data_IF_841238668114
#
_entry.id   IF_841238668114
#
_cell.length_a   1.000
_cell.length_b   1.000
_cell.length_c   1.000
_cell.angle_alpha   90.00
_cell.angle_beta   90.00
_cell.angle_gamma   90.00
#
_symmetry.space_group_name_H-M   'P 1'
#
loop_
_entity.id
_entity.type
_entity.pdbx_description
1 polymer ?
#
# COMPACT_ATOMS: atom_id res chain seq x y z
N UNK A 1 16.23 19.26 -10.68
CA UNK A 1 15.98 18.62 -10.02
C UNK A 1 16.15 17.28 -10.61
N UNK A 2 16.73 16.63 -9.85
CA UNK A 2 16.33 14.73 -10.42
C UNK A 2 15.47 14.02 -10.39
N UNK A 3 14.86 13.28 -11.19
CA UNK A 3 13.64 12.56 -10.83
C UNK A 3 13.63 10.95 -11.32
N UNK A 4 13.07 10.31 -11.29
CA UNK A 4 13.23 9.08 -11.95
C UNK A 4 11.69 8.99 -12.36
N UNK A 5 11.54 8.68 -14.26
CA UNK A 5 10.61 8.70 -14.99
C UNK A 5 10.22 7.96 -15.70
N UNK A 6 8.84 7.72 -16.09
CA UNK A 6 8.21 6.37 -16.99
C UNK A 6 8.25 7.32 -17.84
N UNK A 7 9.10 6.58 -18.92
CA UNK A 7 9.49 7.26 -20.37
C UNK A 7 8.42 6.31 -21.33
N UNK A 8 8.05 5.08 -21.79
CA UNK A 8 7.05 4.37 -21.97
C UNK A 8 7.44 2.94 -21.41
N UNK A 9 6.50 1.78 -21.99
CA UNK A 9 6.69 0.75 -21.81
C UNK A 9 7.88 -0.40 -21.02
N UNK A 10 8.04 -0.44 -19.93
CA UNK A 10 9.07 -1.77 -20.12
C UNK A 10 10.48 -0.55 -19.54
N UNK A 11 10.22 1.42 -20.15
CA UNK A 11 11.50 1.84 -19.55
C UNK A 11 10.91 3.36 -18.56
N UNK A 12 11.30 2.99 -17.94
CA UNK A 12 12.26 4.12 -16.22
C UNK A 12 13.90 4.63 -16.26
N UNK A 13 13.81 6.01 -16.45
CA UNK A 13 15.13 6.81 -16.21
C UNK A 13 15.46 7.86 -15.53
N UNK A 14 16.58 8.01 -14.91
CA UNK A 14 16.92 9.42 -14.40
C UNK A 14 17.01 10.04 -15.21
N UNK A 15 16.27 11.66 -14.90
CA UNK A 15 16.39 12.57 -16.08
C UNK A 15 16.47 13.85 -15.04
N UNK A 16 16.79 14.90 -15.86
CA UNK A 16 16.75 16.25 -15.10
C UNK A 16 15.24 17.00 -15.37
N UNK A 17 14.05 17.88 -14.43
CA UNK A 17 13.04 18.44 -14.63
C UNK A 17 13.57 19.41 -13.81
N UNK A 18 12.63 20.64 -14.55
CA UNK A 18 12.60 21.80 -13.66
C UNK A 18 11.93 21.43 -12.31
N UNK A 19 12.46 21.98 -11.42
CA UNK A 19 11.85 21.92 -9.72
C UNK A 19 10.35 22.33 -9.78
N UNK A 20 9.13 21.85 -8.98
CA UNK A 20 7.88 21.72 -9.61
C UNK A 20 7.23 23.48 -8.41
N UNK A 21 6.51 23.71 -9.37
CA UNK A 21 5.57 25.39 -8.75
C UNK A 21 4.24 24.86 -8.13
N UNK A 22 3.57 25.55 -7.19
CA UNK A 22 2.13 26.19 -6.93
C UNK A 22 1.56 25.75 -8.55
N UNK A 23 0.76 24.80 -8.41
CA UNK A 23 -0.64 25.49 -9.86
C UNK A 23 -1.52 25.96 -9.48
N UNK A 24 -1.55 25.37 -8.24
CA UNK A 24 -3.51 26.03 -7.30
C UNK A 24 -2.88 26.38 -5.96
N UNK A 25 -3.80 27.09 -4.99
CA UNK A 25 -4.34 27.88 -4.06
C UNK A 25 -3.82 26.69 -3.13
N UNK A 26 -4.69 25.65 -3.53
CA UNK A 26 -4.16 24.19 -2.36
C UNK A 26 -3.49 23.49 -2.53
N UNK A 27 -2.16 23.53 -3.20
CA UNK A 27 -1.19 22.64 -3.52
C UNK A 27 -0.20 23.45 -2.64
N UNK A 28 1.15 21.98 -1.83
CA UNK A 28 1.88 22.29 -1.20
C UNK A 28 2.99 21.49 -2.23
N UNK A 29 4.20 22.14 -1.95
CA UNK A 29 5.82 21.91 -2.45
C UNK A 29 6.28 21.03 -1.64
N UNK A 30 6.55 19.71 -1.75
CA UNK A 30 7.37 19.00 -0.43
C UNK A 30 8.70 18.41 -0.66
N UNK A 31 9.61 18.99 -0.45
CA UNK A 31 10.96 18.28 -0.35
C UNK A 31 10.83 17.15 -0.16
N UNK A 32 11.23 16.07 -0.80
CA UNK A 32 11.16 14.19 -0.46
C UNK A 32 12.86 14.46 0.35
N UNK A 33 12.57 13.43 1.44
CA UNK A 33 13.72 13.20 2.46
C UNK A 33 13.83 11.88 1.85
N UNK A 34 12.65 10.69 2.03
CA UNK A 34 13.08 9.13 1.26
C UNK A 34 11.30 9.02 0.56
N UNK A 35 11.70 8.71 -0.25
CA UNK A 35 11.04 7.36 -0.67
C UNK A 35 10.89 6.13 -1.02
N UNK A 36 9.93 5.33 -1.53
CA UNK A 36 10.30 3.74 -1.56
C UNK A 36 9.32 3.26 -3.05
N UNK A 37 9.95 1.98 -3.54
CA UNK A 37 9.85 1.45 -4.55
C UNK A 37 8.67 0.81 -4.06
N UNK A 38 7.11 0.88 -4.72
CA UNK A 38 6.15 0.12 -4.82
C UNK A 38 6.06 -1.00 -5.77
N UNK A 39 4.98 -2.62 -6.16
CA UNK A 39 4.95 -3.09 -6.81
C UNK A 39 3.90 -2.42 -7.48
N UNK A 40 2.85 -1.77 -7.33
CA UNK A 40 2.47 -0.94 -8.31
C UNK A 40 2.87 0.07 -9.28
N UNK A 41 4.33 1.10 -8.81
CA UNK A 41 5.74 1.13 -9.84
C UNK A 41 5.71 0.08 -11.25
N UNK A 42 5.73 -1.00 -10.63
CA UNK A 42 6.54 -2.42 -11.78
C UNK A 42 5.16 -2.50 -12.46
N UNK A 43 3.69 -2.41 -12.06
CA UNK A 43 2.44 -2.38 -12.70
C UNK A 43 2.98 -1.14 -13.92
N UNK A 44 2.89 -0.20 -13.51
CA UNK A 44 3.07 0.88 -14.24
C UNK A 44 4.01 0.31 -15.35
N UNK A 45 5.30 0.21 -14.76
CA UNK A 45 6.57 -0.06 -16.11
C UNK A 45 6.42 -1.10 -16.90
N UNK A 46 5.74 -1.93 -16.43
CA UNK A 46 4.70 -3.33 -16.92
C UNK A 46 3.67 -2.75 -18.12
N UNK A 47 2.92 -1.55 -18.05
CA UNK A 47 1.57 -1.37 -18.80
C UNK A 47 0.61 -1.80 -18.56
N UNK A 48 0.51 -2.31 -17.17
CA UNK A 48 -0.62 -2.98 -16.30
C UNK A 48 -1.52 -1.90 -16.20
N UNK A 49 -1.45 -0.58 -15.92
CA UNK A 49 -2.17 0.58 -15.65
C UNK A 49 -2.12 1.48 -16.42
N UNK A 50 -3.22 1.43 -17.51
CA UNK A 50 -3.45 2.21 -18.67
C UNK A 50 -3.53 3.57 -18.51
N UNK A 51 -4.24 4.47 -17.25
CA UNK A 51 -4.12 5.36 -16.95
C UNK A 51 -2.82 6.38 -16.69
N UNK A 52 -1.29 5.67 -16.70
CA UNK A 52 -0.34 6.35 -16.37
C UNK A 52 0.23 6.75 -17.72
N UNK A 53 0.60 7.82 -17.42
CA UNK A 53 1.25 8.75 -18.28
C UNK A 53 2.29 8.71 -18.53
N UNK A 54 3.01 8.69 -19.79
CA UNK A 54 4.02 8.79 -20.36
C UNK A 54 5.07 10.02 -19.72
N UNK A 55 5.95 10.59 -19.90
CA UNK A 55 6.85 11.47 -19.12
C UNK A 55 6.28 12.01 -17.48
N UNK A 56 5.90 11.18 -16.51
CA UNK A 56 5.94 11.34 -15.11
C UNK A 56 6.92 11.04 -14.66
N UNK A 57 6.92 11.75 -13.53
CA UNK A 57 7.90 10.98 -12.61
C UNK A 57 7.08 10.00 -11.81
N UNK A 58 7.81 8.65 -11.47
CA UNK A 58 6.76 7.83 -10.59
C UNK A 58 6.97 7.50 -9.04
N UNK A 59 6.46 7.06 -7.95
CA UNK A 59 6.65 6.94 -6.65
C UNK A 59 5.45 7.80 -6.13
N UNK A 60 4.92 6.73 -5.23
CA UNK A 60 3.63 7.34 -4.77
C UNK A 60 3.88 7.04 -3.44
N UNK A 61 4.93 6.52 -2.42
CA UNK A 61 4.97 6.20 -1.30
C UNK A 61 5.98 7.16 -0.71
N UNK A 62 6.37 7.98 0.03
CA UNK A 62 7.37 9.33 0.40
C UNK A 62 7.23 9.83 1.27
N UNK A 63 7.86 10.74 2.02
CA UNK A 63 8.09 11.62 3.42
C UNK A 63 8.83 12.91 3.04
N UNK A 64 8.71 13.79 3.51
CA UNK A 64 9.58 14.84 3.29
C UNK A 64 9.22 16.14 4.49
N UNK A 65 9.56 17.35 3.51
CA UNK A 65 9.32 19.02 4.18
C UNK A 65 8.83 19.44 3.66
N UNK A 66 7.95 19.71 3.86
CA UNK A 66 6.62 20.87 3.23
C UNK A 66 7.63 22.35 2.90
N UNK A 67 8.19 22.98 1.77
CA UNK A 67 9.23 23.84 1.25
C UNK A 67 8.13 24.95 0.95
N UNK A 68 6.63 24.73 0.22
CA UNK A 68 6.35 25.90 -0.22
C UNK A 68 4.25 25.46 0.00
N UNK A 69 3.73 26.36 0.52
CA UNK A 69 2.14 25.97 0.39
C UNK A 69 1.60 27.17 -0.13
N UNK A 70 0.23 26.56 -1.13
CA UNK A 70 -0.56 28.10 -1.50
C UNK A 70 -1.50 28.73 -0.39
N UNK A 71 -2.24 29.73 -0.77
CA UNK A 71 -3.20 30.32 0.21
C UNK A 71 -3.66 29.95 1.22
N UNK A 72 -4.39 29.18 0.48
CA UNK A 72 -5.61 27.99 0.75
C UNK A 72 -5.65 27.15 1.58
N UNK A 73 -3.88 26.34 2.17
CA UNK A 73 -3.25 25.36 2.60
C UNK A 73 -3.31 25.88 4.14
N UNK A 74 -3.91 24.85 5.13
CA UNK A 74 -4.41 25.59 6.36
C UNK A 74 -3.29 24.54 7.50
N UNK A 75 -3.51 23.28 7.00
CA UNK A 75 -3.24 22.49 7.88
C UNK A 75 -1.52 22.16 7.67
N UNK A 76 -0.54 22.48 7.40
CA UNK A 76 0.44 22.31 6.78
C UNK A 76 1.33 23.74 6.50
N UNK A 77 2.55 23.88 7.10
CA UNK A 77 3.12 24.94 6.94
C UNK A 77 4.84 24.27 6.04
N UNK A 78 5.42 25.58 5.74
CA UNK A 78 6.65 25.07 5.30
C UNK A 78 7.44 25.05 6.75
N UNK A 79 8.42 23.87 6.41
CA UNK A 79 9.37 23.34 7.84
C UNK A 79 8.60 21.73 8.56
N UNK A 80 7.27 21.72 8.21
CA UNK A 80 6.42 21.00 8.48
C UNK A 80 7.14 19.38 7.65
N UNK A 81 7.68 18.70 8.70
CA UNK A 81 8.07 16.84 7.95
C UNK A 81 6.33 16.28 8.19
N UNK A 82 6.47 15.43 6.88
CA UNK A 82 5.06 15.25 6.52
C UNK A 82 5.17 14.21 5.51
N UNK A 83 4.38 12.60 5.52
CA UNK A 83 3.62 11.77 4.51
C UNK A 83 2.64 12.25 3.57
N UNK A 84 2.81 11.82 2.84
CA UNK A 84 2.34 12.33 1.31
C UNK A 84 0.96 11.06 1.45
N UNK A 85 0.42 11.14 1.31
CA UNK A 85 -1.11 10.73 0.74
C UNK A 85 -1.09 9.76 -0.70
N UNK A 86 -0.87 8.59 -0.74
CA UNK A 86 -0.81 7.62 -2.36
C UNK A 86 -2.33 8.58 -2.73
N UNK A 87 -3.74 8.77 -2.19
CA UNK A 87 -4.86 9.30 -2.55
C UNK A 87 -5.10 10.86 -2.40
N UNK A 88 -4.58 11.37 -3.22
CA UNK A 88 -5.08 12.89 -3.09
C UNK A 88 -6.68 13.45 -3.51
N UNK A 89 -7.01 14.02 -2.69
CA UNK A 89 -8.97 14.44 -3.31
C UNK A 89 -9.27 15.74 -2.94
N UNK A 90 -10.09 15.91 -3.76
CA UNK A 90 -10.99 17.49 -3.32
C UNK A 90 -11.23 17.69 -2.11
N UNK A 91 -11.79 16.81 -1.40
CA UNK A 91 -12.69 16.83 -0.43
C UNK A 91 -14.81 17.74 -0.27
N UNK A 92 -14.74 17.61 -1.89
CA UNK A 92 -15.36 18.76 -2.23
C UNK A 92 -17.07 17.66 -2.75
N UNK A 93 -16.21 17.12 -4.08
CA UNK A 93 -17.42 16.14 -4.65
C UNK A 93 -18.00 14.87 -4.14
N UNK A 94 -19.44 14.52 -4.41
CA UNK A 94 -19.75 13.50 -3.90
C UNK A 94 -19.36 12.42 -3.09
N UNK A 95 -18.18 11.44 -3.90
CA UNK A 95 -17.41 10.66 -3.13
C UNK A 95 -16.91 11.30 -2.11
N UNK A 96 -16.08 12.19 -2.08
CA UNK A 96 -15.21 12.66 -0.88
C UNK A 96 -15.93 13.18 0.25
N UNK A 97 -17.39 13.39 0.03
CA UNK A 97 -18.10 13.75 0.76
C UNK A 97 -18.44 12.44 2.00
N UNK A 98 -18.83 11.32 1.14
CA UNK A 98 -19.56 9.97 1.54
C UNK A 98 -17.89 8.99 1.67
N UNK A 99 -16.72 9.43 1.94
CA UNK A 99 -15.64 8.97 2.38
C UNK A 99 -14.97 8.09 1.60
N UNK A 100 -15.29 8.24 0.16
CA UNK A 100 -14.78 7.19 -0.91
C UNK A 100 -13.78 8.38 -1.79
N UNK A 101 -12.74 8.83 -0.69
CA UNK A 101 -11.95 9.31 -1.52
C UNK A 101 -11.07 8.94 -2.28
N UNK A 102 -11.13 7.67 -2.66
CA UNK A 102 -10.39 7.12 -4.09
C UNK A 102 -11.22 7.36 -5.19
N UNK A 103 -12.05 7.27 -5.30
CA UNK A 103 -13.38 7.75 -6.61
C UNK A 103 -13.45 9.34 -6.43
N UNK A 104 -12.43 9.94 -5.94
CA UNK A 104 -12.50 11.57 -6.62
C UNK A 104 -12.51 11.82 -7.72
N UNK A 105 -13.86 12.99 -7.90
CA UNK A 105 -13.69 12.94 -9.34
C UNK A 105 -13.08 14.07 -9.85
N UNK A 106 -11.90 14.84 -9.50
CA UNK A 106 -10.92 15.99 -9.35
C UNK A 106 -9.97 15.09 -10.58
N UNK A 107 -9.42 15.70 -11.35
CA UNK A 107 -8.26 15.22 -12.52
C UNK A 107 -7.02 14.90 -11.64
N UNK A 108 -6.58 15.69 -10.32
CA UNK A 108 -5.21 15.56 -9.45
C UNK A 108 -6.17 14.22 -7.97
N UNK A 109 -7.30 13.73 -8.63
CA UNK A 109 -8.05 13.02 -7.35
C UNK A 109 -7.73 11.43 -7.68
N UNK A 110 -7.44 10.48 -6.51
CA UNK A 110 -7.44 9.32 -6.56
C UNK A 110 -6.33 8.78 -6.63
N UNK A 111 -5.73 7.95 -6.96
CA UNK A 111 -4.49 7.38 -7.25
C UNK A 111 -4.07 8.54 -8.61
N UNK A 112 -3.12 10.09 -8.03
CA UNK A 112 -2.73 10.71 -9.08
C UNK A 112 -1.37 10.96 -9.70
N UNK A 113 -0.81 10.86 -7.78
CA UNK A 113 0.86 11.09 -7.58
C UNK A 113 1.44 9.81 -8.66
N UNK A 114 2.64 9.69 -9.10
CA UNK A 114 3.25 8.62 -9.96
C UNK A 114 2.17 7.84 -10.43
N UNK A 115 1.45 8.36 -11.19
CA UNK A 115 0.62 7.31 -12.03
C UNK A 115 -0.01 8.65 -13.00
N UNK A 116 -0.71 9.51 -12.88
CA UNK A 116 -1.01 10.35 -13.51
C UNK A 116 -0.46 12.10 -14.12
N UNK A 117 -0.09 12.08 -12.63
CA UNK A 117 1.05 13.56 -12.50
C UNK A 117 2.37 13.12 -11.64
N UNK A 118 2.96 13.72 -11.51
CA UNK A 118 4.66 13.58 -11.29
C UNK A 118 4.46 13.36 -9.56
N UNK A 119 5.27 12.24 -9.46
CA UNK A 119 5.12 11.55 -8.29
C UNK A 119 6.38 11.74 -7.26
N UNK A 120 6.93 11.02 -6.48
CA UNK A 120 7.80 11.31 -5.34
C UNK A 120 8.85 10.72 -5.59
N UNK A 121 9.43 9.67 -6.57
CA UNK A 121 10.97 9.63 -6.54
C UNK A 121 11.75 10.57 -7.24
N UNK A 122 11.84 11.75 -6.34
CA UNK A 122 12.75 13.01 -7.10
C UNK A 122 12.67 13.66 -5.56
N UNK A 123 13.88 14.53 -6.16
CA UNK A 123 14.08 15.51 -4.97
C UNK A 123 13.11 16.44 -4.26
N UNK A 124 12.08 16.45 -5.41
CA UNK A 124 10.64 17.27 -4.74
C UNK A 124 9.43 16.90 -5.21
N UNK A 125 8.32 16.94 -5.06
CA UNK A 125 6.91 16.66 -5.41
C UNK A 125 6.30 17.87 -5.37
N UNK A 126 4.77 17.90 -6.13
CA UNK A 126 3.35 19.09 -5.90
C UNK A 126 2.77 17.96 -5.47
N UNK A 127 2.11 18.68 -4.06
CA UNK A 127 1.34 17.65 -3.77
C UNK A 127 -0.32 18.46 -4.03
N UNK A 128 -1.15 18.06 -4.93
CA UNK A 128 -2.20 18.83 -4.83
C UNK A 128 -3.33 18.53 -3.42
N UNK A 129 -3.97 19.48 -3.40
CA UNK A 129 -5.25 19.60 -2.15
C UNK A 129 -4.39 18.79 -0.78
N UNK A 130 -3.31 19.69 -0.26
CA UNK A 130 -2.27 19.42 0.40
C UNK A 130 -2.72 18.93 1.98
N UNK A 131 -4.25 19.64 2.34
CA UNK A 131 -4.65 20.04 3.61
C UNK A 131 -5.41 18.18 3.69
N UNK A 132 -5.67 17.65 2.76
CA UNK A 132 -5.83 16.53 2.82
C UNK A 132 -4.74 14.95 2.38
N UNK A 133 -3.88 16.04 0.87
CA UNK A 133 -2.91 14.93 0.60
C UNK A 133 -1.57 14.59 2.16
N UNK A 134 -1.12 15.73 3.00
CA UNK A 134 -0.49 15.61 3.62
C UNK A 134 -0.67 15.26 5.44
N UNK A 135 -0.15 14.52 5.74
CA UNK A 135 -0.22 14.20 7.04
C UNK A 135 1.01 14.54 8.08
N UNK A 136 0.99 15.41 9.05
CA UNK A 136 2.29 15.75 9.79
C UNK A 136 2.75 14.45 10.98
N UNK A 137 4.15 14.28 10.59
CA UNK A 137 4.90 13.24 10.83
C UNK A 137 4.81 13.46 12.62
N UNK A 138 4.78 12.76 13.87
CA UNK A 138 4.48 13.50 15.18
C UNK A 138 6.55 13.14 15.36
N UNK A 139 6.75 13.77 16.32
CA UNK A 139 8.29 14.45 16.77
C UNK A 139 8.95 13.26 17.07
N UNK A 140 8.02 11.84 17.93
CA UNK A 140 8.53 11.05 17.92
C UNK A 140 8.99 9.43 17.19
N UNK A 141 8.17 10.04 15.78
CA UNK A 141 8.08 8.66 14.79
C UNK A 141 9.50 9.08 13.37
N UNK A 142 10.36 8.52 13.09
CA UNK A 142 11.22 8.56 12.00
C UNK A 142 10.56 8.30 10.88
N UNK A 143 10.83 9.19 9.65
CA UNK A 143 11.00 9.02 8.12
C UNK A 143 10.80 7.80 8.05
N UNK A 144 11.40 6.73 8.33
CA UNK A 144 11.52 5.45 8.03
C UNK A 144 10.14 4.54 8.77
N UNK A 145 9.71 4.94 9.89
CA UNK A 145 8.40 4.40 10.33
C UNK A 145 7.52 5.17 9.70
N UNK A 146 7.22 6.40 9.08
CA UNK A 146 6.13 6.74 8.51
C UNK A 146 6.31 6.76 7.09
N UNK A 147 7.30 6.17 6.14
CA UNK A 147 7.74 5.92 4.67
C UNK A 147 6.17 5.41 4.35
N UNK A 148 5.45 4.45 5.06
CA UNK A 148 4.57 3.61 4.52
C UNK A 148 2.97 4.05 4.42
N UNK A 149 2.86 5.02 5.49
CA UNK A 149 1.89 5.46 5.98
C UNK A 149 0.48 6.09 5.19
N UNK A 150 1.16 6.65 3.93
CA UNK A 150 0.67 7.20 3.11
C UNK A 150 -0.08 5.73 1.85
N UNK A 151 0.62 4.54 1.79
CA UNK A 151 0.14 3.64 0.85
C UNK A 151 0.19 2.13 0.91
N UNK A 152 0.98 1.67 1.20
CA UNK A 152 0.85 0.11 1.65
C UNK A 152 0.13 -0.05 3.52
N UNK A 153 0.65 0.80 4.28
CA UNK A 153 -0.12 0.82 5.42
C UNK A 153 -1.28 1.25 5.50
N UNK A 154 -1.77 2.33 5.16
CA UNK A 154 -3.15 2.45 4.69
C UNK A 154 -4.27 1.89 4.27
N UNK A 155 -3.42 1.12 3.20
CA UNK A 155 -3.88 -0.13 2.47
C UNK A 155 -4.42 -1.40 3.06
N UNK A 156 -3.49 -1.62 4.04
CA UNK A 156 -3.95 -2.77 5.08
C UNK A 156 -4.35 -2.87 6.60
N UNK A 157 -4.30 -1.00 6.36
CA UNK A 157 -5.37 -0.73 7.39
C UNK A 157 -6.82 -0.52 6.95
N UNK A 158 -7.29 0.15 5.48
CA UNK A 158 -8.29 0.08 5.33
C UNK A 158 -9.09 -1.69 4.74
N UNK A 159 -7.75 -2.01 4.61
CA UNK A 159 -8.26 -4.14 4.00
C UNK A 159 -8.76 -4.43 5.19
N UNK A 160 -8.23 -3.91 6.46
CA UNK A 160 -8.75 -4.61 7.44
C UNK A 160 -9.91 -4.23 8.44
N UNK A 161 -10.16 -2.70 8.08
CA UNK A 161 -11.76 -2.30 8.46
C UNK A 161 -12.45 -2.60 7.76
N UNK A 162 -12.49 -2.95 6.23
CA UNK A 162 -13.72 -3.13 5.32
C UNK A 162 -13.84 -4.39 5.99
N UNK A 163 -13.02 -5.56 6.54
CA UNK A 163 -13.29 -6.94 6.32
C UNK A 163 -14.47 -7.62 7.94
N UNK A 164 -13.88 -6.49 8.71
CA UNK A 164 -15.14 -6.12 10.21
C UNK A 164 -14.66 -7.24 11.01
N UNK A 165 -13.36 -8.31 10.91
CA UNK A 165 -12.54 -8.96 11.82
C UNK A 165 -12.67 -8.99 12.41
N UNK A 166 -13.34 -10.18 13.82
CA UNK A 166 -13.40 -10.05 15.25
C UNK A 166 -12.86 -10.84 16.22
N UNK A 167 -12.59 -10.67 17.73
CA UNK A 167 -11.56 -11.08 18.18
C UNK A 167 -12.07 -13.14 18.28
N UNK A 168 -13.23 -13.49 17.72
CA UNK A 168 -12.97 -14.96 17.53
C UNK A 168 -12.72 -15.35 16.33
N UNK A 169 -12.09 -14.80 15.29
CA UNK A 169 -12.14 -14.95 13.90
C UNK A 169 -10.50 -15.79 13.80
N UNK A 170 -10.77 -17.02 13.05
CA UNK A 170 -9.15 -17.10 12.10
C UNK A 170 -9.73 -16.29 10.94
N UNK A 171 -8.25 -15.67 10.47
CA UNK A 171 -8.23 -14.88 9.87
C UNK A 171 -6.58 -15.35 8.87
N UNK A 172 -7.07 -15.73 7.29
CA UNK A 172 -6.12 -15.69 6.67
C UNK A 172 -5.46 -14.50 5.32
N UNK A 173 -4.28 -14.50 5.48
CA UNK A 173 -3.65 -13.56 4.46
C UNK A 173 -2.66 -14.37 3.73
N UNK A 174 -2.91 -13.86 2.20
CA UNK A 174 -2.42 -14.41 1.40
C UNK A 174 -1.60 -13.82 0.54
N UNK A 175 -0.35 -14.15 0.71
CA UNK A 175 0.64 -12.81 0.26
C UNK A 175 1.70 -12.37 1.52
N UNK A 176 2.59 -12.62 2.15
CA UNK A 176 3.63 -12.12 2.86
C UNK A 176 4.39 -11.05 2.37
N UNK A 177 3.87 -10.49 0.93
CA UNK A 177 4.75 -9.01 0.41
C UNK A 177 4.71 -8.16 1.30
N UNK A 178 4.90 -6.79 0.99
CA UNK A 178 4.92 -5.20 1.52
C UNK A 178 3.48 -5.41 2.27
N UNK A 179 2.67 -5.12 1.40
CA UNK A 179 1.32 -4.96 1.76
C UNK A 179 0.85 -5.94 2.37
N UNK A 180 0.68 -7.53 2.24
CA UNK A 180 0.53 -8.37 3.07
C UNK A 180 1.37 -8.38 4.48
N UNK A 181 2.56 -7.79 4.92
CA UNK A 181 2.76 -7.78 6.04
C UNK A 181 2.24 -6.27 6.65
N UNK A 182 1.99 -5.18 5.88
CA UNK A 182 1.11 -3.93 6.48
C UNK A 182 -0.29 -4.19 6.99
N UNK A 183 -1.20 -5.39 5.82
CA UNK A 183 -2.21 -5.83 6.18
C UNK A 183 -1.56 -6.75 7.36
N UNK A 184 -0.75 -7.22 7.76
CA UNK A 184 -1.05 -7.93 9.22
C UNK A 184 -0.70 -7.50 10.58
N UNK A 185 0.18 -6.31 10.59
CA UNK A 185 0.21 -5.54 11.18
C UNK A 185 -1.05 -4.58 12.24
N UNK A 186 -1.49 -4.50 10.74
CA UNK A 186 -3.10 -4.03 11.50
C UNK A 186 -4.32 -5.01 11.71
N UNK A 187 -4.10 -6.29 11.33
CA UNK A 187 -5.02 -7.49 12.12
C UNK A 187 -4.56 -7.65 13.15
N UNK A 188 -3.37 -7.65 13.68
CA UNK A 188 -2.90 -8.19 14.77
C UNK A 188 -3.70 -7.23 15.95
N UNK A 189 -3.80 -5.91 15.61
CA UNK A 189 -4.34 -4.73 16.41
C UNK A 189 -6.00 -5.19 16.49
N UNK A 190 -6.80 -5.85 15.68
CA UNK A 190 -8.29 -6.43 16.05
C UNK A 190 -8.30 -7.84 17.43
N UNK A 191 -7.12 -8.26 17.52
CA UNK A 191 -6.44 -9.35 18.36
C UNK A 191 -7.75 -10.72 17.48
N UNK A 192 -7.49 -11.27 16.36
CA UNK A 192 -8.45 -12.22 16.19
C UNK A 192 -7.56 -13.32 17.07
N UNK A 193 -8.41 -14.79 16.79
CA UNK A 193 -8.27 -15.99 17.68
C UNK A 193 -7.11 -16.57 17.22
N UNK A 194 -7.45 -16.41 15.23
CA UNK A 194 -5.95 -16.64 14.77
C UNK A 194 -5.74 -16.27 13.44
N UNK A 195 -4.44 -16.07 13.40
CA UNK A 195 -3.79 -15.47 12.12
C UNK A 195 -2.85 -16.34 11.31
N UNK A 196 -3.31 -17.03 10.14
CA UNK A 196 -2.41 -18.09 9.00
C UNK A 196 -2.42 -16.94 7.78
N UNK A 197 -0.93 -16.58 7.53
CA UNK A 197 -0.07 -16.26 6.50
C UNK A 197 0.21 -17.06 5.65
N UNK A 198 -0.38 -16.95 4.14
CA UNK A 198 -0.15 -18.27 3.43
C UNK A 198 1.34 -17.40 2.14
N UNK A 199 2.47 -17.96 2.13
CA UNK A 199 3.39 -17.29 1.58
C UNK A 199 4.41 -18.27 1.04
N UNK A 200 4.93 -18.35 -0.49
CA UNK A 200 5.88 -19.34 -1.09
C UNK A 200 7.09 -19.18 -1.47
N UNK A 201 7.65 -17.60 -0.65
CA UNK A 201 8.90 -17.27 -0.95
C UNK A 201 9.26 -17.79 1.15
N UNK A 202 10.30 -18.17 1.19
CA UNK A 202 11.24 -19.11 1.64
C UNK A 202 12.01 -17.53 2.88
N UNK A 203 11.99 -16.76 2.36
CA UNK A 203 13.26 -15.72 2.59
C UNK A 203 11.58 -15.00 4.05
N UNK A 204 10.67 -14.45 2.79
CA UNK A 204 9.35 -13.73 3.70
C UNK A 204 8.62 -14.67 4.92
N UNK A 205 8.58 -16.18 4.71
CA UNK A 205 8.47 -16.95 5.47
C UNK A 205 9.40 -16.75 6.83
N UNK A 206 10.06 -17.10 6.54
CA UNK A 206 11.63 -16.37 7.52
C UNK A 206 11.79 -15.04 8.16
N UNK A 207 10.74 -14.10 7.83
CA UNK A 207 10.98 -12.88 7.93
C UNK A 207 9.77 -12.93 9.06
N UNK A 208 8.56 -13.50 8.59
CA UNK A 208 7.04 -13.62 9.92
C UNK A 208 7.97 -14.27 10.95
N UNK A 209 8.50 -15.49 10.60
CA UNK A 209 8.94 -16.05 12.08
C UNK A 209 9.82 -15.18 12.96
N UNK A 210 10.43 -14.76 11.91
CA UNK A 210 11.31 -13.47 13.05
C UNK A 210 10.64 -12.84 13.86
N UNK A 211 10.34 -12.11 13.51
CA UNK A 211 9.26 -10.72 13.61
C UNK A 211 7.83 -11.31 14.28
N UNK A 212 7.07 -12.04 13.98
CA UNK A 212 6.02 -12.61 14.05
C UNK A 212 5.49 -13.72 14.42
N UNK A 213 6.22 -14.01 15.49
CA UNK A 213 6.80 -15.90 16.01
C UNK A 213 4.73 -16.31 16.30
N UNK A 214 3.74 -15.47 16.85
CA UNK A 214 2.58 -16.34 16.98
C UNK A 214 1.93 -16.20 15.64
N UNK A 215 2.23 -16.09 14.16
CA UNK A 215 1.38 -15.66 13.08
C UNK A 215 1.98 -17.15 12.80
N UNK A 216 0.76 -18.15 12.52
CA UNK A 216 1.02 -19.18 11.66
C UNK A 216 1.40 -19.04 9.89
N UNK A 217 2.29 -20.46 9.60
CA UNK A 217 2.88 -19.72 8.29
C UNK A 217 1.93 -21.23 7.19
N UNK A 218 2.20 -20.70 5.89
CA UNK A 218 1.86 -22.41 5.30
C UNK A 218 1.55 -21.84 3.70
N UNK A 219 2.30 -22.80 2.99
CA UNK A 219 2.78 -22.66 1.74
C UNK A 219 0.81 -22.43 0.80
N UNK A 220 1.52 -22.87 -0.26
CA UNK A 220 0.01 -22.43 -0.98
C UNK A 220 -0.57 -23.92 -1.14
N UNK A 221 0.16 -24.80 -1.70
CA UNK A 221 -0.27 -26.04 -2.01
C UNK A 221 -0.48 -26.60 -0.56
N UNK A 222 -0.63 -26.42 0.28
CA UNK A 222 -1.13 -27.07 1.84
C UNK A 222 -1.76 -25.97 2.50
N UNK A 223 -2.04 -24.97 1.71
CA UNK A 223 -2.66 -23.69 2.62
C UNK A 223 -4.41 -24.41 2.86
N UNK A 224 -5.28 -24.77 1.78
CA UNK A 224 -6.91 -25.28 1.83
C UNK A 224 -6.58 -26.24 3.12
N UNK A 225 -5.67 -27.16 3.12
CA UNK A 225 -6.08 -28.34 3.90
C UNK A 225 -5.72 -27.90 5.61
N UNK A 226 -4.59 -27.09 5.78
CA UNK A 226 -3.89 -26.44 6.92
C UNK A 226 -5.02 -25.63 7.62
N UNK A 227 -5.92 -24.85 6.44
CA UNK A 227 -6.70 -23.65 7.14
C UNK A 227 -7.79 -24.73 7.52
N UNK A 228 -8.02 -25.54 7.03
CA UNK A 228 -9.54 -26.51 7.67
C UNK A 228 -9.42 -27.47 8.45
N UNK A 229 -8.01 -27.45 9.14
CA UNK A 229 -7.11 -28.21 10.05
C UNK A 229 -7.44 -26.70 11.45
N UNK A 230 -7.11 -26.08 11.15
CA UNK A 230 -6.64 -24.75 12.39
C UNK A 230 -7.89 -23.77 12.14
N UNK A 231 -9.25 -24.05 11.88
CA UNK A 231 -10.37 -23.54 11.91
C UNK A 231 -11.05 -23.90 12.81
N UNK A 232 -11.83 -22.90 13.52
CA UNK A 232 -13.19 -23.85 14.22
C UNK A 232 -14.14 -24.18 13.69
N UNK A 233 -14.71 -23.66 11.98
CA UNK A 233 -15.79 -23.78 11.27
C UNK A 233 -15.39 -24.12 9.96
N UNK A 234 -14.60 -24.99 9.42
CA UNK A 234 -14.44 -25.20 8.16
C UNK A 234 -14.16 -24.37 7.34
N UNK A 235 -13.10 -23.37 7.66
CA UNK A 235 -12.42 -22.76 7.11
C UNK A 235 -12.18 -21.07 7.49
N UNK A 236 -11.49 -20.31 6.88
CA UNK A 236 -11.22 -19.21 7.72
C UNK A 236 -12.48 -17.75 7.61
N UNK A 237 -12.37 -17.68 8.98
CA UNK A 237 -13.14 -16.32 8.82
C UNK A 237 -13.29 -15.48 7.90
N UNK A 238 -12.45 -14.89 8.17
CA UNK A 238 -12.07 -13.66 6.83
C UNK A 238 -10.76 -14.50 6.00
N UNK A 239 -10.42 -14.01 4.97
CA UNK A 239 -9.82 -13.90 3.99
C UNK A 239 -9.15 -12.77 3.46
N UNK A 240 -7.75 -12.19 3.25
CA UNK A 240 -7.20 -11.21 2.40
C UNK A 240 -6.39 -11.39 1.50
N UNK A 241 -6.97 -11.37 0.21
CA UNK A 241 -5.95 -11.67 -0.86
C UNK A 241 -5.23 -10.41 -0.76
N UNK A 242 -3.89 -10.71 -0.97
CA UNK A 242 -3.15 -9.50 -0.91
C UNK A 242 -1.70 -10.20 -2.18
N UNK A 243 -1.70 -10.80 -2.64
CA UNK A 243 -0.83 -10.92 -3.80
C UNK A 243 -0.89 -11.36 -5.04
N UNK A 244 -2.39 -10.86 -5.37
CA UNK A 244 -3.18 -10.60 -6.81
C UNK A 244 -2.29 -11.11 -8.03
N UNK A 245 -2.63 -12.93 -7.91
CA UNK A 245 -2.11 -13.84 -8.93
C UNK A 245 -3.45 -15.39 -8.90
N UNK A 246 -3.92 -15.18 -10.27
CA UNK A 246 -5.19 -16.29 -10.38
C UNK A 246 -5.38 -16.95 -9.65
N UNK A 247 -4.60 -18.03 -8.78
CA UNK A 247 -4.00 -19.17 -8.01
C UNK A 247 -4.38 -18.75 -6.35
N UNK A 248 -4.17 -17.63 -6.27
CA UNK A 248 -4.14 -17.42 -4.92
C UNK A 248 -5.91 -16.41 -4.73
N UNK A 249 -6.83 -15.52 -5.73
CA UNK A 249 -7.99 -15.95 -6.03
C UNK A 249 -8.67 -16.93 -5.82
N UNK A 250 -8.08 -17.75 -6.58
CA UNK A 250 -8.89 -19.41 -6.46
C UNK A 250 -8.79 -20.03 -4.54
N UNK A 251 -7.59 -19.83 -4.49
CA UNK A 251 -7.39 -20.47 -2.74
C UNK A 251 -8.05 -19.35 -1.56
N UNK A 252 -7.86 -18.30 -1.89
CA UNK A 252 -9.21 -17.24 -1.24
C UNK A 252 -10.29 -17.79 -1.02
N UNK A 253 -11.24 -17.68 -1.94
CA UNK A 253 -12.66 -18.25 -1.54
C UNK A 253 -13.15 -19.92 -1.24
N UNK A 254 -11.89 -20.56 -1.79
CA UNK A 254 -11.49 -22.12 -1.17
C UNK A 254 -11.58 -22.59 -0.05
N UNK A 255 -10.42 -21.62 0.88
CA UNK A 255 -10.65 -21.57 2.53
C UNK A 255 -11.28 -20.76 3.34
N UNK A 256 -12.03 -20.09 2.58
CA UNK A 256 -13.37 -19.37 3.26
C UNK A 256 -14.40 -20.17 3.63
N UNK A 257 -14.60 -20.23 5.10
CA UNK A 257 -16.07 -21.03 5.04
C UNK A 257 -17.15 -20.63 4.61
N UNK A 258 -18.27 -21.21 4.97
CA UNK A 258 -19.81 -20.54 4.73
C UNK A 258 -19.88 -19.37 5.50
N UNK A 259 -20.38 -18.17 4.95
CA UNK A 259 -20.69 -16.38 5.15
C UNK A 259 -19.61 -16.30 5.45
N UNK A 260 -18.44 -16.51 5.23
CA UNK A 260 -16.97 -15.62 5.12
C UNK A 260 -16.87 -14.45 4.45
N UNK A 261 -15.77 -13.44 4.81
CA UNK A 261 -15.44 -12.24 3.93
C UNK A 261 -14.57 -12.43 3.40
N UNK A 262 -14.60 -12.53 2.31
CA UNK A 262 -13.38 -12.50 1.52
C UNK A 262 -12.63 -11.19 1.03
N UNK A 263 -12.01 -10.23 1.58
CA UNK A 263 -11.62 -9.02 0.85
C UNK A 263 -10.12 -9.38 -0.40
N UNK A 264 -10.27 -8.94 -1.17
CA UNK A 264 -9.96 -8.82 -2.15
C UNK A 264 -9.08 -7.29 -2.57
N UNK A 265 -7.12 -7.09 -1.91
CA UNK A 265 -6.87 -5.95 -1.75
C UNK A 265 -5.59 -6.02 -3.18
N UNK A 266 -5.18 -6.81 -3.59
CA UNK A 266 -3.94 -6.93 -4.87
C UNK A 266 -4.92 -6.48 -6.16
N UNK A 267 -3.65 -5.83 -7.27
CA UNK A 267 -4.16 -5.19 -8.17
C UNK A 267 -4.01 -6.86 -9.28
N UNK A 268 -4.74 -7.08 -9.85
CA UNK A 268 -4.89 -8.31 -10.77
C UNK A 268 -4.60 -7.64 -12.44
N UNK A 269 -3.35 -8.57 -13.03
CA UNK A 269 -3.56 -7.70 -14.90
C UNK A 269 -4.29 -8.34 -15.60
N UNK A 270 -5.23 -9.62 -14.87
CA UNK A 270 -6.18 -10.07 -15.76
C UNK A 270 -7.68 -10.30 -14.74
N UNK A 271 -8.70 -10.74 -15.92
CA UNK A 271 -9.76 -10.76 -15.12
C UNK A 271 -9.84 -12.34 -14.78
N UNK A 272 -10.50 -12.23 -13.15
CA UNK A 272 -11.10 -13.08 -12.33
C UNK A 272 -12.00 -13.71 -12.74
N UNK A 273 -12.27 -15.36 -12.70
CA UNK A 273 -13.50 -15.85 -12.47
C UNK A 273 -14.04 -16.28 -11.47
N UNK A 274 -15.01 -16.02 -10.69
CA UNK A 274 -16.13 -16.30 -9.94
C UNK A 274 -16.56 -17.44 -9.91
N UNK A 275 -16.25 -19.18 -10.35
CA UNK A 275 -17.00 -20.01 -10.21
C UNK A 275 -18.11 -20.43 -9.35
N UNK A 276 -19.43 -20.08 -9.68
CA UNK A 276 -20.82 -19.56 -8.68
C UNK A 276 -20.84 -20.89 -9.03
N UNK A 277 -20.76 -22.01 -9.70
CA UNK A 277 -21.20 -23.64 -9.12
C UNK A 277 -20.84 -24.73 -8.06
N UNK A 278 -19.07 -24.05 -8.34
CA UNK A 278 -18.65 -24.66 -6.88
C UNK A 278 -19.08 -23.83 -5.52
N UNK A 279 -19.12 -22.85 -5.99
CA UNK A 279 -19.33 -21.37 -4.43
C UNK A 279 -20.81 -21.43 -3.84
N UNK A 280 -21.67 -22.40 -4.39
CA UNK A 280 -23.07 -22.21 -4.52
C UNK A 280 -23.31 -22.91 -2.82
N UNK A 281 -23.96 -22.48 -1.87
CA UNK A 281 -24.21 -22.39 -0.48
C UNK A 281 -22.91 -22.35 -0.11
N UNK A 282 -22.05 -21.58 -0.22
CA UNK A 282 -21.10 -20.65 0.37
C UNK A 282 -21.31 -19.24 1.15
N UNK A 283 -22.29 -19.24 0.52
CA UNK A 283 -22.77 -17.23 1.14
C UNK A 283 -21.85 -16.37 1.25
N UNK A 284 -21.12 -16.49 -0.01
CA UNK A 284 -19.39 -15.78 0.70
C UNK A 284 -19.69 -13.83 0.25
N UNK A 285 -19.07 -12.85 1.26
CA UNK A 285 -19.19 -11.31 0.95
C UNK A 285 -17.87 -11.43 0.34
N UNK A 286 -17.75 -11.09 -0.97
CA UNK A 286 -16.50 -10.62 -1.65
C UNK A 286 -16.17 -8.88 -1.87
N UNK A 287 -15.54 -8.09 -0.67
CA UNK A 287 -14.88 -6.83 -1.06
C UNK A 287 -13.89 -6.93 -1.42
N UNK A 288 -13.96 -5.41 -2.69
CA UNK A 288 -12.55 -5.56 -3.28
C UNK A 288 -12.71 -3.94 -3.38
N UNK A 289 -11.44 -3.14 -3.48
CA UNK A 289 -11.24 -1.83 -3.86
C UNK A 289 -9.64 -1.72 -3.93
N UNK A 290 -9.78 -0.15 -3.97
CA UNK A 290 -8.82 0.48 -3.94
C UNK A 290 -8.57 1.17 -2.19
N UNK A 291 -7.36 1.61 -1.92
CA UNK A 291 -7.27 2.07 -0.76
C UNK A 291 -8.21 3.65 -0.75
N UNK A 292 -8.97 3.98 0.07
CA UNK A 292 -9.20 5.38 0.58
C UNK A 292 -8.24 6.60 1.13
N UNK A 293 -7.38 6.23 1.61
CA UNK A 293 -6.10 7.03 2.47
C UNK A 293 -7.05 7.98 3.32
N UNK A 294 -7.69 7.72 4.09
CA UNK A 294 -8.29 8.03 5.40
C UNK A 294 -7.84 8.71 6.12
N UNK A 295 -7.53 6.92 7.04
CA UNK A 295 -6.45 6.58 8.01
C UNK A 295 -5.48 7.26 8.17
N UNK A 296 -4.47 7.70 7.75
CA UNK A 296 -2.99 8.17 7.52
C UNK A 296 -2.46 8.64 9.44
N UNK A 297 -3.54 9.34 9.50
CA UNK A 297 -3.12 10.37 10.85
C UNK A 297 -3.35 9.41 12.01
N UNK A 298 -4.37 8.53 11.62
CA UNK A 298 -4.75 7.24 12.93
C UNK A 298 -3.64 5.92 12.68
N UNK A 299 -3.14 5.65 11.76
CA UNK A 299 -2.17 4.85 11.44
C UNK A 299 -0.67 5.62 12.14
N UNK A 300 -0.57 6.64 11.71
CA UNK A 300 0.81 7.74 11.93
C UNK A 300 0.88 7.58 13.95
N UNK A 301 -0.67 7.96 14.46
CA UNK A 301 -0.63 7.80 16.03
C UNK A 301 -0.60 6.14 16.47
N UNK A 302 -1.16 5.49 15.88
CA UNK A 302 -0.26 4.04 15.98
C UNK A 302 0.65 3.88 16.17
N UNK A 303 1.52 4.18 15.23
CA UNK A 303 3.08 4.24 14.94
C UNK A 303 3.55 5.24 16.34
N UNK A 304 3.04 6.03 16.59
CA UNK A 304 3.54 7.22 18.01
C UNK A 304 3.90 6.61 19.33
N UNK A 305 2.49 5.10 19.27
CA UNK A 305 2.27 4.85 20.37
C UNK A 305 2.77 3.31 20.36
N UNK A 306 3.55 3.02 19.43
CA UNK A 306 4.40 1.51 19.61
C UNK A 306 3.69 0.16 18.92
N UNK A 307 2.61 0.75 18.68
CA UNK A 307 1.85 -0.24 18.57
C UNK A 307 1.67 -0.68 16.98
N UNK A 308 2.27 -0.10 15.99
CA UNK A 308 3.10 -0.58 14.50
C UNK A 308 4.05 -0.36 14.38
N UNK A 309 4.93 -0.69 13.85
CA UNK A 309 6.40 -1.14 13.43
C UNK A 309 6.59 -1.34 12.34
N UNK A 310 6.51 -0.28 11.22
CA UNK A 310 6.74 -0.47 10.00
C UNK A 310 8.91 -0.90 9.74
N UNK A 311 8.83 -0.01 10.25
CA UNK A 311 10.80 -0.27 9.70
C UNK A 311 11.20 -1.40 9.73
N UNK A 312 11.09 -2.41 10.06
CA UNK A 312 11.87 -3.71 9.40
C UNK A 312 11.89 -4.07 8.34
N UNK A 313 10.36 -3.00 7.09
CA UNK A 313 9.96 -3.57 5.81
C UNK A 313 11.20 -3.11 5.07
N UNK A 314 11.82 -1.97 5.92
CA UNK A 314 13.12 -1.35 5.03
C UNK A 314 14.64 -2.06 5.13
N UNK A 315 14.71 -3.01 3.61
CA UNK A 315 15.40 -3.84 4.18
C UNK A 315 16.55 -3.64 3.15
N UNK A 316 16.45 -2.67 2.08
CA UNK A 316 17.18 -2.20 1.55
C UNK A 316 17.07 -0.26 1.34
N UNK A 317 18.50 0.43 1.23
CA UNK A 317 18.47 1.71 1.03
C UNK A 317 19.21 1.71 -0.48
N UNK A 318 18.75 3.03 -1.21
CA UNK A 318 19.62 3.34 -2.31
C UNK A 318 19.50 4.90 -2.42
N UNK A 319 20.61 5.20 -2.77
CA UNK A 319 20.11 7.32 -3.31
C UNK A 319 19.47 7.02 -4.65
N UNK A 320 18.80 8.67 -4.74
CA UNK A 320 18.05 8.48 -5.51
C UNK A 320 18.82 8.20 -7.59
N UNK A 321 20.13 8.71 -7.52
CA UNK A 321 21.09 8.70 -8.44
C UNK A 321 21.21 7.21 -8.79
N UNK A 322 20.73 6.34 -7.27
CA UNK A 322 21.17 4.57 -8.11
C UNK A 322 19.45 3.64 -7.75
N UNK A 323 18.70 4.40 -8.01
CA UNK A 323 17.08 3.74 -7.97
C UNK A 323 17.17 2.60 -8.64
N UNK A 324 17.77 3.01 -9.87
CA UNK A 324 17.27 1.92 -10.76
C UNK A 324 17.94 0.80 -10.43
N UNK A 325 18.94 0.90 -9.63
CA UNK A 325 19.43 -0.35 -8.60
C UNK A 325 18.51 -1.29 -8.09
N UNK A 326 18.03 -0.15 -6.98
CA UNK A 326 16.86 -0.44 -6.07
C UNK A 326 15.75 -1.49 -7.03
N UNK A 327 15.27 -0.64 -8.42
CA UNK A 327 14.61 -1.21 -8.70
C UNK A 327 14.32 -2.69 -9.67
N UNK A 328 15.59 -3.21 -9.79
CA UNK A 328 16.54 -4.17 -10.39
C UNK A 328 16.71 -4.96 -9.54
N UNK A 329 16.58 -4.95 -7.78
CA UNK A 329 16.83 -5.82 -6.87
C UNK A 329 15.86 -6.09 -6.31
N UNK A 330 14.38 -5.42 -6.99
CA UNK A 330 13.16 -5.38 -5.85
C UNK A 330 12.62 -6.63 -6.98
N UNK A 331 12.38 -5.86 -8.25
CA UNK A 331 11.81 -6.40 -9.00
C UNK A 331 11.79 -7.96 -9.79
N UNK A 332 13.40 -7.99 -9.23
CA UNK A 332 13.92 -9.59 -9.19
C UNK A 332 14.02 -10.41 -7.31
N UNK A 333 13.23 -9.88 -7.12
CA UNK A 333 13.15 -10.53 -5.66
C UNK A 333 14.80 -11.02 -5.10
N UNK A 334 15.44 -10.61 -5.04
CA UNK A 334 16.73 -10.72 -4.79
C UNK A 334 17.10 -10.51 -3.46
N UNK A 335 17.84 -11.10 -2.50
CA UNK A 335 18.50 -10.64 -1.49
C UNK A 335 17.53 -10.51 -0.27
N UNK A 336 16.82 -11.45 -0.12
CA UNK A 336 15.20 -11.33 0.79
C UNK A 336 14.48 -10.41 1.16
N UNK A 337 14.85 -8.93 -0.21
CA UNK A 337 14.05 -7.54 -0.06
C UNK A 337 12.67 -7.87 -0.07
N UNK A 338 12.22 -6.81 0.88
CA UNK A 338 10.69 -6.74 1.32
C UNK A 338 10.53 -4.98 0.15
N UNK A 339 10.86 -4.43 1.70
CA UNK A 339 10.86 -3.01 0.94
C UNK A 339 12.15 -2.21 0.26
N UNK A 340 12.26 -1.31 -0.40
CA UNK A 340 13.39 -0.49 -0.84
C UNK A 340 13.22 0.98 -0.69
N UNK A 341 14.21 1.55 0.62
CA UNK A 341 13.71 3.04 0.78
C UNK A 341 15.20 3.66 -0.41
N UNK A 342 14.35 4.73 -0.97
CA UNK A 342 15.18 5.91 -1.86
C UNK A 342 15.50 6.81 -0.75
N UNK A 343 16.68 7.14 -0.51
CA UNK A 343 16.88 8.81 0.02
C UNK A 343 17.22 9.80 -0.89
N UNK A 344 16.32 10.91 -1.53
CA UNK A 344 16.19 11.70 -2.25
C UNK A 344 17.37 13.24 -1.54
#
# INVERSE_FOLDING_TARGET
MLTYTYLEKGKFALIEKPKPILLHERDAIVKVTLASICSSDLHIKHGSVPRAVPGITVGHEMVGIVEEVGNKVTHVKPGDRVTVNVETYCGECFFCKNGFVNNCTDDNGGWALGCRIDGGQAEYVRVPFADQGLNKIPEQVSDRQALFVGDVLATGYWATRISEIKEEDTVLIIGAGPTGICTLLCVMLQKPKRIIMCEKDENRIEFIHEHYPEVLTVTPEECKDFVLENSDHGGADVVLEVAGVPSTFQLAWQCARPNAIVTIVALYDEPQILPLPDMYGKNLIFKTGGVDGCDCEKTLQLIAQGKINTEPLITHTYSLSRIAQGYDLFENKRDGVIKVAIEC
#
